data_IF_453260518530
#
_entry.id   IF_453260518530
#
_cell.length_a   1.000
_cell.length_b   1.000
_cell.length_c   1.000
_cell.angle_alpha   90.00
_cell.angle_beta   90.00
_cell.angle_gamma   90.00
#
_symmetry.space_group_name_H-M   'P 1'
#
loop_
_entity.id
_entity.type
_entity.pdbx_description
1 polymer ?
#
# COMPACT_ATOMS: atom_id res chain seq x y z
N UNK A 1 -8.35 -8.90 -11.50
CA UNK A 1 -7.85 -8.25 -9.66
C UNK A 1 -6.67 -7.96 -10.44
N UNK A 2 -5.96 -6.42 -10.07
CA UNK A 2 -4.33 -6.42 -10.47
C UNK A 2 -3.93 -5.74 -8.99
N UNK A 3 -2.97 -6.69 -8.27
CA UNK A 3 -1.96 -6.17 -7.51
C UNK A 3 -1.10 -5.16 -7.94
N UNK A 4 -0.38 -4.18 -7.41
CA UNK A 4 0.95 -3.71 -7.65
C UNK A 4 1.85 -4.19 -7.03
N UNK A 5 1.74 -4.87 -5.93
CA UNK A 5 3.15 -5.19 -5.07
C UNK A 5 2.44 -6.11 -3.96
N UNK A 6 3.44 -6.90 -3.08
CA UNK A 6 2.88 -7.05 -1.64
C UNK A 6 2.57 -6.38 -0.32
N UNK A 7 1.76 -5.74 0.06
CA UNK A 7 1.16 -4.86 0.80
C UNK A 7 1.24 -5.07 2.29
N UNK A 8 2.72 -4.25 2.78
CA UNK A 8 2.96 -4.16 4.25
C UNK A 8 1.96 -3.87 5.07
N UNK A 9 0.72 -2.79 4.70
CA UNK A 9 0.23 -1.65 5.51
C UNK A 9 -1.47 -2.30 5.97
N UNK A 10 -1.74 -3.11 5.17
CA UNK A 10 -3.04 -4.25 4.55
C UNK A 10 -2.73 -5.39 4.25
N UNK A 11 -3.97 -6.09 4.52
CA UNK A 11 -4.74 -7.54 4.42
C UNK A 11 -4.82 -7.27 2.82
N UNK A 12 -4.78 -7.73 1.70
CA UNK A 12 -4.99 -7.96 0.28
C UNK A 12 -6.57 -8.49 0.37
N UNK A 13 -7.72 -8.00 -0.53
CA UNK A 13 -8.40 -8.56 -0.41
C UNK A 13 -8.93 -8.91 -1.95
N UNK A 14 -7.54 -9.37 -2.63
CA UNK A 14 -7.69 -9.82 -3.79
C UNK A 14 -8.61 -11.02 -3.74
N UNK A 15 -8.08 -12.16 -2.63
CA UNK A 15 -8.79 -13.23 -2.89
C UNK A 15 -9.94 -13.12 -2.48
N UNK A 16 -10.44 -12.82 -1.51
CA UNK A 16 -12.04 -12.64 -0.92
C UNK A 16 -12.78 -12.23 -2.43
N UNK A 17 -12.10 -11.26 -3.37
CA UNK A 17 -12.96 -10.80 -4.56
C UNK A 17 -13.00 -11.70 -5.57
N UNK A 18 -11.67 -12.46 -5.47
CA UNK A 18 -11.53 -13.65 -6.58
C UNK A 18 -13.06 -14.73 -6.22
N UNK A 19 -13.06 -14.99 -4.98
CA UNK A 19 -13.81 -16.21 -4.57
C UNK A 19 -14.98 -15.96 -4.55
N UNK A 20 -15.01 -14.48 -4.31
CA UNK A 20 -16.61 -14.05 -4.59
C UNK A 20 -17.24 -13.71 -5.87
N UNK A 21 -16.43 -13.37 -6.45
CA UNK A 21 -16.73 -12.82 -7.88
C UNK A 21 -17.14 -14.48 -9.10
N UNK A 22 -15.86 -15.77 -8.64
CA UNK A 22 -16.07 -17.10 -9.40
C UNK A 22 -14.92 -17.13 -10.53
N UNK A 23 -14.90 -15.85 -10.98
CA UNK A 23 -14.53 -16.00 -11.98
C UNK A 23 -13.52 -15.08 -12.13
N UNK A 24 -12.79 -13.94 -11.26
CA UNK A 24 -12.14 -13.26 -11.20
C UNK A 24 -10.68 -13.78 -11.43
N UNK A 25 -9.48 -13.21 -12.24
CA UNK A 25 -8.01 -14.22 -12.02
C UNK A 25 -7.44 -12.94 -11.11
N UNK A 26 -6.52 -12.90 -10.02
CA UNK A 26 -5.36 -12.08 -9.55
C UNK A 26 -3.83 -12.39 -10.47
N UNK A 27 -3.89 -10.76 -11.27
CA UNK A 27 -2.66 -10.54 -11.61
C UNK A 27 -1.70 -9.98 -10.81
N UNK A 28 -1.02 -10.48 -10.25
CA UNK A 28 0.48 -10.19 -9.87
C UNK A 28 1.91 -10.21 -10.06
N UNK A 29 3.08 -9.14 -9.61
CA UNK A 29 3.97 -9.57 -10.43
C UNK A 29 5.18 -10.54 -10.29
N UNK A 30 5.31 -11.06 -10.88
CA UNK A 30 6.54 -11.76 -10.41
C UNK A 30 8.10 -11.50 -10.77
N UNK A 31 8.08 -9.83 -11.15
CA UNK A 31 9.75 -9.29 -10.95
C UNK A 31 10.13 -9.15 -9.56
N UNK A 32 11.47 -8.86 -9.50
CA UNK A 32 12.09 -8.94 -8.22
C UNK A 32 12.61 -10.43 -7.45
N UNK A 33 11.67 -11.71 -8.28
CA UNK A 33 11.74 -12.99 -7.29
C UNK A 33 10.77 -13.03 -6.73
N UNK A 34 9.81 -12.21 -6.93
CA UNK A 34 8.02 -12.28 -5.68
C UNK A 34 7.28 -14.01 -6.17
N UNK A 35 6.99 -14.21 -4.81
CA UNK A 35 6.63 -15.67 -4.55
C UNK A 35 5.35 -15.98 -4.08
N UNK A 36 4.49 -16.26 -4.56
CA UNK A 36 2.99 -15.81 -3.93
C UNK A 36 2.05 -17.56 -3.78
N UNK A 37 2.21 -17.77 -2.12
CA UNK A 37 1.33 -19.08 -1.71
C UNK A 37 -0.16 -19.52 -2.40
N UNK A 38 -0.19 -18.64 -3.18
CA UNK A 38 -1.37 -18.72 -3.53
C UNK A 38 -1.75 -18.90 -5.33
N UNK A 39 -2.69 -19.41 -6.45
CA UNK A 39 -2.88 -19.22 -7.60
C UNK A 39 -2.84 -17.53 -8.26
N UNK A 40 -2.25 -17.13 -8.96
CA UNK A 40 -1.65 -15.58 -9.88
C UNK A 40 -1.95 -15.99 -10.98
N UNK A 41 -2.09 -14.96 -11.87
CA UNK A 41 -1.74 -14.57 -13.71
C UNK A 41 -0.60 -13.66 -13.07
N UNK A 42 0.58 -14.48 -13.60
CA UNK A 42 2.17 -13.83 -13.34
C UNK A 42 2.36 -12.47 -14.23
N UNK A 43 2.15 -11.32 -13.66
CA UNK A 43 2.53 -9.88 -14.60
C UNK A 43 4.37 -10.10 -14.70
N UNK A 44 4.75 -9.31 -16.14
CA UNK A 44 5.66 -8.59 -16.21
C UNK A 44 5.83 -7.70 -16.52
N UNK A 45 7.04 -6.84 -16.58
CA UNK A 45 6.98 -5.35 -17.86
C UNK A 45 6.78 -6.09 -19.05
N UNK A 46 6.10 -4.96 -19.06
CA UNK A 46 5.79 -4.66 -20.63
C UNK A 46 4.19 -5.20 -20.79
N UNK A 47 3.80 -6.45 -20.18
CA UNK A 47 2.51 -6.94 -20.29
C UNK A 47 1.18 -5.96 -20.26
N UNK A 48 0.45 -6.69 -21.43
CA UNK A 48 -0.85 -5.73 -21.93
C UNK A 48 -1.98 -6.40 -21.52
N UNK A 49 -2.77 -5.53 -20.79
CA UNK A 49 -4.31 -6.03 -20.54
C UNK A 49 -5.69 -5.50 -21.58
N UNK A 50 -6.10 -5.92 -22.30
CA UNK A 50 -7.60 -5.13 -22.55
C UNK A 50 -8.56 -5.29 -22.24
N UNK A 51 -9.39 -4.45 -22.14
CA UNK A 51 -10.62 -4.16 -21.77
C UNK A 51 -11.64 -3.28 -22.17
N UNK A 52 -12.02 -3.41 -23.48
CA UNK A 52 -12.93 -2.56 -24.28
C UNK A 52 -11.72 -1.49 -25.12
N UNK A 53 -12.00 -0.67 -24.71
CA UNK A 53 -11.22 0.39 -25.49
C UNK A 53 -9.91 0.92 -24.70
N UNK A 54 -10.17 0.35 -23.41
CA UNK A 54 -9.15 0.51 -22.25
C UNK A 54 -7.62 -0.90 -22.34
N UNK A 55 -6.18 -0.03 -22.24
CA UNK A 55 -5.08 -0.91 -22.40
C UNK A 55 -4.38 -0.41 -21.04
N UNK A 56 -3.85 -1.35 -20.37
CA UNK A 56 -3.25 -1.19 -19.18
C UNK A 56 -1.80 -1.99 -19.55
N UNK A 57 -0.63 -1.19 -19.54
CA UNK A 57 0.32 -1.86 -19.52
C UNK A 57 1.05 -2.20 -18.69
N UNK A 58 1.60 -2.89 -17.88
CA UNK A 58 2.58 -3.46 -16.80
C UNK A 58 3.89 -2.61 -17.00
N UNK A 59 4.62 -2.01 -16.45
CA UNK A 59 5.60 -1.59 -16.33
C UNK A 59 6.75 -1.66 -14.76
N UNK A 60 7.49 -2.49 -14.55
CA UNK A 60 8.15 -2.77 -13.49
C UNK A 60 8.97 -1.44 -12.89
N UNK A 61 8.52 -0.71 -11.98
CA UNK A 61 8.74 0.07 -11.13
C UNK A 61 9.14 -0.04 -9.22
N UNK A 62 10.48 -0.89 -9.28
CA UNK A 62 10.52 -1.13 -8.13
C UNK A 62 11.33 -0.03 -7.33
N UNK A 63 11.54 -0.24 -6.27
CA UNK A 63 11.84 0.79 -5.03
C UNK A 63 11.01 1.18 -3.80
N UNK A 64 10.25 0.46 -3.61
CA UNK A 64 9.16 0.69 -2.26
C UNK A 64 9.27 -0.67 -2.12
N UNK A 65 9.17 -1.76 -3.16
CA UNK A 65 9.33 -3.36 -3.45
C UNK A 65 9.84 -3.76 -4.62
N UNK A 66 10.70 -4.53 -4.39
CA UNK A 66 11.73 -5.41 -5.36
C UNK A 66 10.49 -5.47 -6.65
N UNK A 67 9.21 -6.34 -6.32
CA UNK A 67 8.25 -6.65 -7.68
C UNK A 67 7.44 -5.75 -7.94
N UNK A 68 7.73 -4.46 -7.19
CA UNK A 68 6.54 -3.06 -7.49
C UNK A 68 6.35 -3.25 -9.03
N UNK A 69 5.08 -3.24 -9.35
CA UNK A 69 4.85 -3.00 -10.65
C UNK A 69 3.26 -1.91 -10.90
N UNK A 70 3.78 -0.55 -11.68
CA UNK A 70 2.83 -0.03 -11.74
C UNK A 70 1.72 0.03 -13.42
N UNK A 71 0.41 0.46 -13.41
CA UNK A 71 -0.37 -0.13 -14.47
C UNK A 71 -0.64 1.78 -15.60
N UNK A 72 -0.11 1.42 -16.58
CA UNK A 72 -0.45 2.71 -17.15
C UNK A 72 -1.96 2.57 -18.45
N UNK A 73 -2.38 3.16 -18.26
CA UNK A 73 -3.77 3.29 -18.86
C UNK A 73 -3.76 4.50 -20.19
N UNK A 74 -4.38 3.76 -21.46
CA UNK A 74 -4.30 4.29 -22.70
C UNK A 74 -5.24 3.61 -23.32
N UNK A 75 -5.94 4.68 -24.33
CA UNK A 75 -7.15 4.35 -25.01
C UNK A 75 -6.36 3.02 -25.84
N UNK A 76 -7.45 2.08 -26.56
CA UNK A 76 -6.31 1.47 -27.58
C UNK A 76 -6.17 1.84 -29.17
N UNK A 77 -7.00 2.78 -29.23
CA UNK A 77 -6.97 3.19 -30.30
C UNK A 77 -5.44 4.22 -30.30
N UNK A 78 -4.95 5.08 -29.58
CA UNK A 78 -4.03 5.65 -29.09
C UNK A 78 -2.68 5.32 -28.11
N UNK A 79 -2.49 4.46 -27.86
CA UNK A 79 -1.83 3.43 -26.90
C UNK A 79 -0.20 4.53 -26.47
N UNK A 80 -0.11 5.19 -27.43
CA UNK A 80 1.24 6.12 -27.52
C UNK A 80 0.87 7.32 -26.44
N UNK A 81 -0.43 7.11 -26.11
CA UNK A 81 -0.78 9.03 -25.84
C UNK A 81 -1.83 7.73 -24.13
N UNK A 82 -0.79 7.80 -23.38
CA UNK A 82 -1.35 7.42 -22.05
C UNK A 82 -1.71 8.68 -21.01
N UNK A 83 -3.68 8.20 -20.50
CA UNK A 83 -4.24 9.60 -19.55
C UNK A 83 -3.73 8.98 -18.42
N UNK A 84 -3.50 8.06 -18.34
CA UNK A 84 -3.51 7.85 -16.89
C UNK A 84 -2.52 6.74 -16.27
N UNK A 85 -1.64 6.72 -14.87
CA UNK A 85 -0.86 5.50 -14.78
C UNK A 85 -1.38 5.50 -12.81
N UNK A 86 -1.59 4.10 -12.89
CA UNK A 86 -1.80 3.51 -10.99
C UNK A 86 -0.54 3.04 -10.58
N UNK A 87 0.08 4.01 -9.69
CA UNK A 87 1.20 4.33 -9.10
C UNK A 87 1.81 3.09 -8.24
N UNK A 88 0.90 2.75 -7.71
CA UNK A 88 1.21 2.03 -6.30
C UNK A 88 1.53 2.59 -5.34
N UNK A 89 2.67 2.04 -5.17
CA UNK A 89 3.44 2.57 -3.54
C UNK A 89 4.73 3.23 -4.24
N UNK A 90 5.45 3.45 -5.99
CA UNK A 90 6.18 3.63 -5.97
C UNK A 90 6.33 5.51 -6.41
N UNK A 91 5.30 6.15 -6.69
CA UNK A 91 4.78 7.49 -6.87
C UNK A 91 3.46 7.90 -6.06
N UNK A 92 3.67 8.88 -5.17
CA UNK A 92 2.66 9.33 -4.33
C UNK A 92 2.30 11.26 -4.54
N UNK A 93 1.17 11.20 -4.53
CA UNK A 93 0.88 12.96 -4.18
C UNK A 93 1.88 13.47 -3.43
N UNK A 94 3.11 14.49 -4.22
CA UNK A 94 3.83 14.79 -3.31
C UNK A 94 5.02 14.35 -2.02
N UNK A 95 4.91 13.10 -2.68
CA UNK A 95 6.07 12.04 -2.21
C UNK A 95 6.08 10.66 -2.82
N UNK A 96 6.80 10.24 -2.45
CA UNK A 96 7.46 8.59 -3.19
C UNK A 96 7.33 7.17 -1.77
N UNK A 97 7.22 6.21 -1.95
CA UNK A 97 7.42 4.97 -1.22
C UNK A 97 8.95 4.84 -0.63
N UNK A 98 8.31 4.80 0.58
CA UNK A 98 9.55 4.24 1.58
C UNK A 98 10.37 3.09 0.62
N UNK A 99 11.62 3.43 0.39
CA UNK A 99 12.73 2.21 -0.06
C UNK A 99 13.32 1.05 1.13
N UNK A 100 13.20 1.38 1.98
CA UNK A 100 13.97 1.02 4.00
C UNK A 100 13.09 -0.49 4.30
N UNK A 101 11.91 -0.34 3.69
CA UNK A 101 10.95 -1.57 4.71
C UNK A 101 11.99 -3.42 4.23
N UNK A 102 13.09 -3.35 3.77
CA UNK A 102 13.69 -4.41 3.31
C UNK A 102 15.11 -4.44 4.16
N UNK A 103 15.27 -3.45 5.30
CA UNK A 103 16.37 -3.19 5.67
C UNK A 103 18.03 -3.21 5.00
N UNK A 104 18.67 -4.36 5.27
CA UNK A 104 19.73 -4.02 4.52
C UNK A 104 19.64 -3.89 2.73
N UNK A 105 18.42 -4.23 1.86
CA UNK A 105 18.66 -3.83 0.84
C UNK A 105 18.14 -2.15 0.38
N UNK A 106 18.04 -1.51 1.62
CA UNK A 106 17.35 0.26 1.48
C UNK A 106 18.76 0.52 0.42
N UNK A 107 19.66 0.97 0.71
CA UNK A 107 20.62 1.57 -0.59
C UNK A 107 20.13 1.28 -2.01
N UNK A 108 20.15 -0.17 -2.07
CA UNK A 108 19.97 -0.81 -3.60
C UNK A 108 18.17 -0.17 -4.17
N UNK A 109 17.25 -0.02 -2.68
CA UNK A 109 16.15 -0.28 -3.18
C UNK A 109 15.57 1.81 -3.96
N UNK A 110 16.40 2.56 -2.67
CA UNK A 110 16.49 3.64 -3.05
C UNK A 110 17.05 4.23 -4.38
N UNK A 111 18.47 3.26 -4.56
CA UNK A 111 18.72 3.44 -6.12
C UNK A 111 17.79 3.13 -7.50
N UNK A 112 17.10 2.05 -7.15
CA UNK A 112 15.98 1.41 -8.11
C UNK A 112 14.72 2.52 -8.00
N UNK A 113 14.49 3.14 -6.72
CA UNK A 113 13.39 3.99 -7.13
C UNK A 113 13.58 5.25 -7.83
N UNK A 114 14.90 5.64 -7.76
CA UNK A 114 15.01 7.44 -8.49
C UNK A 114 15.17 6.64 -9.91
N UNK A 115 15.77 5.33 -10.38
CA UNK A 115 15.15 4.68 -11.61
C UNK A 115 14.26 4.90 -12.40
N UNK A 116 13.03 4.49 -11.45
CA UNK A 116 11.60 4.41 -11.48
C UNK A 116 10.94 5.75 -11.37
N UNK A 117 11.45 7.00 -10.81
CA UNK A 117 11.04 8.46 -10.53
C UNK A 117 11.63 9.07 -11.89
N UNK A 118 13.03 8.85 -12.20
CA UNK A 118 13.04 9.76 -13.32
C UNK A 118 13.60 9.27 -14.50
N UNK A 119 13.81 7.66 -14.89
CA UNK A 119 13.84 7.11 -15.48
C UNK A 119 12.77 6.44 -16.86
N UNK A 120 11.61 6.71 -15.38
CA UNK A 120 10.36 5.82 -16.21
C UNK A 120 9.29 6.80 -16.24
N UNK A 121 8.62 7.64 -14.93
CA UNK A 121 7.83 8.67 -14.62
C UNK A 121 8.20 9.67 -15.24
N UNK A 122 9.30 10.04 -14.82
CA UNK A 122 10.45 11.20 -15.30
C UNK A 122 9.50 11.33 -17.23
N UNK A 123 9.79 10.56 -18.07
CA UNK A 123 9.28 10.51 -19.27
C UNK A 123 8.44 10.32 -19.96
N UNK A 124 7.31 9.92 -18.77
CA UNK A 124 5.77 10.43 -19.61
C UNK A 124 5.51 12.18 -19.52
N UNK A 125 4.29 11.94 -20.20
CA UNK A 125 3.78 13.62 -20.28
C UNK A 125 3.68 13.79 -19.04
N UNK A 126 3.65 15.38 -19.32
CA UNK A 126 3.21 15.94 -18.16
C UNK A 126 1.50 15.88 -17.77
N UNK A 127 0.91 15.68 -18.72
CA UNK A 127 -0.97 15.70 -18.10
C UNK A 127 -1.11 14.07 -17.79
N UNK A 128 -0.34 13.29 -18.01
CA UNK A 128 -0.61 12.18 -17.30
C UNK A 128 -1.18 12.00 -15.81
N UNK A 129 -2.17 11.86 -15.36
CA UNK A 129 -2.66 11.39 -14.09
C UNK A 129 -2.14 10.45 -13.48
N UNK A 130 -1.64 10.53 -12.18
CA UNK A 130 -1.10 9.42 -10.90
C UNK A 130 -2.47 9.28 -9.98
N UNK A 131 -2.68 7.65 -9.97
CA UNK A 131 -3.59 7.18 -9.21
C UNK A 131 -3.03 5.98 -7.99
N UNK A 132 -2.14 6.68 -6.94
CA UNK A 132 -1.59 5.84 -6.17
C UNK A 132 -2.45 5.18 -5.44
N UNK A 133 -1.56 4.50 -4.37
CA UNK A 133 -2.76 3.53 -3.30
C UNK A 133 -3.15 4.02 -2.18
N UNK A 134 -2.13 4.84 -1.78
CA UNK A 134 -2.66 5.93 -0.78
C UNK A 134 -2.32 7.34 -0.83
N UNK A 135 -3.32 7.96 0.03
CA UNK A 135 -3.30 9.11 0.37
C UNK A 135 -2.70 9.80 1.89
N UNK A 136 -3.16 10.92 2.41
CA UNK A 136 -2.30 11.66 3.65
C UNK A 136 -2.64 10.26 4.47
N UNK A 137 -1.60 10.68 5.87
CA UNK A 137 -1.24 9.36 6.61
C UNK A 137 -0.88 8.63 6.38
N UNK A 138 -0.60 7.54 5.44
CA UNK A 138 -0.14 6.39 5.00
C UNK A 138 1.47 6.27 6.09
N UNK A 139 2.11 5.13 6.63
CA UNK A 139 3.47 5.15 6.68
C UNK A 139 4.30 4.68 5.04
N UNK A 140 3.61 4.80 4.63
CA UNK A 140 4.12 3.73 3.49
C UNK A 140 4.79 4.88 3.01
N UNK A 141 4.99 6.02 3.06
CA UNK A 141 5.60 7.32 2.32
C UNK A 141 5.60 8.40 3.29
N UNK A 142 6.45 9.30 3.27
CA UNK A 142 6.84 10.63 4.16
C UNK A 142 6.01 11.78 3.59
N UNK A 143 5.11 12.09 4.44
CA UNK A 143 4.11 13.59 4.25
C UNK A 143 3.41 13.69 2.68
N UNK A 144 3.19 12.32 2.58
CA UNK A 144 2.04 12.11 1.50
C UNK A 144 1.03 13.47 1.52
N UNK A 145 0.44 14.28 0.24
CA UNK A 145 -0.05 14.97 0.13
C UNK A 145 -1.67 14.59 0.02
N UNK A 146 -2.38 15.68 0.67
CA UNK A 146 -4.16 15.37 1.11
C UNK A 146 -4.39 14.95 -0.45
N UNK A 147 -4.38 15.20 -1.54
CA UNK A 147 -5.05 15.43 -2.66
C UNK A 147 -4.81 13.29 -3.11
N UNK A 148 -6.20 13.14 -3.79
CA UNK A 148 -6.11 11.44 -3.78
C UNK A 148 -5.48 11.49 -5.28
N UNK A 149 -5.41 12.31 -6.13
CA UNK A 149 -4.46 12.47 -7.49
C UNK A 149 -4.00 13.42 -7.78
N UNK A 150 -2.95 13.45 -8.71
CA UNK A 150 -1.95 14.41 -9.26
C UNK A 150 -2.24 14.29 -11.02
N UNK A 151 -1.44 15.21 -11.31
CA UNK A 151 -0.62 15.03 -12.81
C UNK A 151 1.12 15.02 -12.70
N UNK A 152 1.75 14.21 -13.17
CA UNK A 152 3.28 14.09 -13.41
C UNK A 152 3.55 15.75 -14.07
N UNK A 153 3.22 16.78 -14.18
CA UNK A 153 3.82 17.34 -14.77
C UNK A 153 3.79 18.32 -13.45
N UNK A 154 2.77 18.24 -12.45
CA UNK A 154 2.77 18.86 -10.68
C UNK A 154 3.98 18.14 -10.12
N UNK A 155 3.79 16.93 -10.34
CA UNK A 155 5.00 15.83 -9.05
C UNK A 155 6.00 16.43 -9.81
N UNK A 156 6.51 16.49 -10.84
CA UNK A 156 7.90 16.94 -11.34
C UNK A 156 8.31 18.23 -11.09
N UNK A 157 7.50 19.08 -10.99
CA UNK A 157 7.51 20.37 -10.75
C UNK A 157 7.89 20.30 -8.47
N UNK A 158 6.59 19.97 -8.07
CA UNK A 158 6.58 20.43 -6.47
C UNK A 158 6.92 19.26 -5.58
N UNK A 159 7.44 18.35 -6.06
CA UNK A 159 7.54 16.98 -5.95
C UNK A 159 8.82 17.22 -4.84
N UNK A 160 9.27 16.80 -4.01
CA UNK A 160 9.94 16.74 -3.21
C UNK A 160 11.00 15.75 -4.09
N UNK A 161 11.08 14.81 -4.03
CA UNK A 161 11.81 13.74 -4.58
C UNK A 161 12.55 14.04 -5.93
N UNK A 162 11.47 15.56 -7.38
CA UNK A 162 11.99 15.48 -7.84
C UNK A 162 13.06 16.39 -8.05
N UNK A 163 13.39 16.88 -6.98
CA UNK A 163 14.16 18.39 -6.58
C UNK A 163 15.94 17.70 -6.51
N UNK A 164 15.61 16.27 -6.24
CA UNK A 164 17.04 15.18 -5.94
C UNK A 164 17.36 14.65 -7.78
N UNK A 165 18.36 15.28 -8.64
CA UNK A 165 18.52 15.24 -10.08
C UNK A 165 19.73 14.36 -9.71
N UNK A 166 20.87 14.07 -9.04
CA UNK A 166 21.64 13.29 -8.56
C UNK A 166 21.12 12.29 -7.88
N UNK A 167 21.60 10.82 -8.50
CA UNK A 167 21.30 9.56 -7.46
C UNK A 167 21.53 9.64 -6.34
N UNK A 168 22.61 10.17 -6.32
CA UNK A 168 23.68 9.91 -4.58
C UNK A 168 22.56 11.14 -3.95
N UNK A 169 22.09 12.45 -3.79
CA UNK A 169 21.09 13.05 -3.31
C UNK A 169 19.98 12.20 -3.20
N UNK A 170 19.35 11.77 -4.01
CA UNK A 170 17.69 11.14 -4.24
C UNK A 170 17.48 10.23 -3.48
N UNK A 171 19.34 9.04 -2.94
CA UNK A 171 19.38 7.76 -2.26
C UNK A 171 19.31 8.77 -0.84
N UNK A 172 19.80 9.49 -0.76
CA UNK A 172 20.35 10.26 0.82
C UNK A 172 18.81 10.45 1.12
N UNK A 173 17.97 11.15 0.48
CA UNK A 173 16.89 12.11 0.90
C UNK A 173 16.24 10.91 1.36
N UNK A 174 15.75 9.87 0.27
CA UNK A 174 14.94 9.13 0.15
C UNK A 174 14.86 8.12 1.52
N UNK A 175 16.16 7.93 1.77
CA UNK A 175 16.60 7.37 3.58
C UNK A 175 16.96 7.93 4.94
N UNK A 176 16.75 9.70 4.50
CA UNK A 176 16.78 10.27 5.47
C UNK A 176 15.81 10.34 7.16
N UNK A 177 15.08 10.49 6.40
CA UNK A 177 13.80 10.43 7.82
C UNK A 177 12.87 9.85 7.37
N UNK A 178 12.90 8.25 7.24
CA UNK A 178 11.38 7.60 6.93
C UNK A 178 10.69 7.45 8.10
N UNK A 179 9.32 7.18 7.92
CA UNK A 179 8.55 7.64 9.38
C UNK A 179 8.74 6.01 10.09
N UNK A 180 8.53 6.17 11.24
CA UNK A 180 8.66 4.17 11.98
C UNK A 180 7.90 3.58 11.38
N UNK A 181 8.30 2.21 11.39
CA UNK A 181 7.81 1.00 10.69
C UNK A 181 6.78 0.79 11.59
N UNK A 182 5.40 0.50 11.07
CA UNK A 182 4.51 -0.09 11.98
C UNK A 182 5.34 -1.28 12.61
N UNK A 183 4.82 -1.85 13.39
CA UNK A 183 5.33 -3.36 14.00
C UNK A 183 4.74 -4.52 13.19
N UNK A 184 3.47 -4.25 12.71
CA UNK A 184 2.82 -5.37 11.47
C UNK A 184 3.30 -5.45 10.25
N UNK A 185 4.72 -4.50 9.77
CA UNK A 185 4.82 -4.95 8.65
C UNK A 185 5.32 -6.13 8.06
N UNK A 186 6.38 -6.44 8.59
CA UNK A 186 7.08 -7.71 8.39
C UNK A 186 5.99 -9.09 8.37
N UNK A 187 4.99 -8.95 9.36
CA UNK A 187 3.93 -10.06 9.53
C UNK A 187 3.18 -9.73 8.19
N UNK A 188 2.59 -8.59 8.15
CA UNK A 188 1.37 -8.72 6.84
C UNK A 188 2.46 -8.79 5.33
N UNK A 189 3.29 -8.58 5.56
CA UNK A 189 4.09 -8.96 3.90
C UNK A 189 3.94 -10.10 3.93
N UNK A 190 4.75 -11.18 4.61
CA UNK A 190 4.41 -12.29 4.86
C UNK A 190 2.98 -13.25 4.35
N UNK A 191 1.73 -12.49 5.40
CA UNK A 191 0.83 -12.92 4.96
C UNK A 191 -0.19 -12.54 3.65
N UNK A 192 0.21 -11.48 2.80
CA UNK A 192 -0.03 -11.00 1.92
C UNK A 192 0.91 -12.14 0.79
N UNK A 193 2.03 -12.82 0.98
CA UNK A 193 2.99 -13.62 0.49
C UNK A 193 2.06 -14.40 0.16
N UNK A 194 1.66 -15.02 1.19
CA UNK A 194 1.47 -16.72 1.34
C UNK A 194 0.15 -16.83 1.17
N UNK A 195 -0.77 -15.62 1.51
CA UNK A 195 -2.33 -15.69 0.86
C UNK A 195 -2.85 -15.44 1.78
N UNK A 196 -4.11 -14.73 2.26
CA UNK A 196 -4.76 -14.36 3.32
C UNK A 196 -6.05 -15.46 3.07
N UNK A 197 -6.46 -15.97 4.00
CA UNK A 197 -7.47 -16.83 4.20
C UNK A 197 -9.03 -15.39 3.67
N UNK A 198 -9.39 -17.04 2.94
CA UNK A 198 -10.53 -16.35 2.74
C UNK A 198 -11.62 -16.52 3.75
N UNK A 199 -12.57 -15.26 3.88
CA UNK A 199 -13.77 -15.67 5.27
C UNK A 199 -14.65 -15.63 4.65
N UNK A 200 -15.06 -15.25 3.48
CA UNK A 200 -16.53 -15.68 2.81
C UNK A 200 -17.14 -15.01 3.51
N UNK A 201 -17.14 -13.76 3.95
CA UNK A 201 -17.86 -12.88 4.40
C UNK A 201 -17.50 -11.90 6.05
N UNK A 202 -18.04 -11.29 6.24
CA UNK A 202 -17.37 -10.41 7.25
C UNK A 202 -17.59 -11.74 8.69
N UNK A 203 -16.92 -11.81 9.49
CA UNK A 203 -17.40 -12.79 10.71
C UNK A 203 -17.95 -11.84 11.76
N UNK A 204 -19.19 -12.56 12.13
CA UNK A 204 -20.04 -12.22 13.45
C UNK A 204 -19.10 -12.26 14.95
N UNK A 205 -19.11 -10.80 15.56
CA UNK A 205 -18.59 -10.91 16.84
C UNK A 205 -19.61 -11.25 17.74
N UNK A 206 -19.65 -11.92 18.18
CA UNK A 206 -20.62 -12.47 19.56
C UNK A 206 -20.12 -10.93 20.39
N UNK A 207 -21.62 -10.47 20.80
CA UNK A 207 -21.94 -9.61 21.98
C UNK A 207 -21.95 -10.33 23.44
N UNK A 208 -21.30 -10.10 24.42
CA UNK A 208 -20.57 -10.84 25.52
C UNK A 208 -21.72 -10.04 26.98
N UNK A 209 -22.39 -11.49 27.54
CA UNK A 209 -23.20 -10.85 28.31
C UNK A 209 -21.78 -9.91 29.48
N UNK A 210 -22.98 -9.46 30.35
CA UNK A 210 -21.96 -8.74 31.28
C UNK A 210 -21.04 -9.27 32.34
N UNK A 211 -21.57 -10.21 33.06
CA UNK A 211 -21.34 -11.30 33.94
C UNK A 211 -20.02 -12.34 33.18
N UNK A 212 -20.32 -12.19 31.57
CA UNK A 212 -19.64 -13.13 30.94
C UNK A 212 -17.94 -12.08 31.06
N UNK A 213 -18.25 -11.05 30.17
CA UNK A 213 -16.83 -9.94 29.76
C UNK A 213 -16.68 -9.43 30.87
N UNK A 214 -16.90 -9.65 33.03
CA UNK A 214 -16.19 -9.66 33.45
C UNK A 214 -15.44 -10.31 33.90
N UNK A 215 -15.70 -11.67 33.91
CA UNK A 215 -15.22 -12.61 33.90
C UNK A 215 -13.61 -12.86 33.24
N UNK A 216 -13.76 -12.39 32.24
CA UNK A 216 -12.29 -12.21 30.81
C UNK A 216 -11.73 -11.38 31.57
N UNK A 217 -12.01 -10.00 31.86
CA UNK A 217 -11.20 -8.95 32.69
C UNK A 217 -10.58 -9.09 33.78
N UNK A 218 -10.90 -9.71 34.92
CA UNK A 218 -10.98 -10.34 35.75
C UNK A 218 -9.62 -11.28 35.95
N UNK A 219 -9.90 -12.30 34.99
CA UNK A 219 -8.75 -13.46 34.97
C UNK A 219 -7.86 -12.92 34.16
N UNK A 220 -7.89 -11.61 33.48
CA UNK A 220 -6.88 -11.08 32.39
C UNK A 220 -6.37 -11.63 31.42
N UNK A 221 -7.76 -12.86 30.65
CA UNK A 221 -7.25 -13.79 30.03
C UNK A 221 -7.66 -13.07 28.14
N UNK A 222 -7.98 -11.66 28.27
CA UNK A 222 -7.72 -11.01 27.26
C UNK A 222 -7.33 -9.44 27.14
N UNK A 223 -7.33 -9.03 26.22
CA UNK A 223 -6.73 -7.26 26.37
C UNK A 223 -8.02 -6.73 25.92
N UNK A 224 -8.34 -5.88 26.86
CA UNK A 224 -9.44 -4.91 26.80
C UNK A 224 -9.22 -3.75 25.94
N UNK A 225 -10.11 -3.27 24.89
CA UNK A 225 -9.99 -2.32 23.70
C UNK A 225 -11.07 -1.32 24.09
N UNK A 226 -11.13 -0.79 24.86
CA UNK A 226 -12.16 0.41 24.48
C UNK A 226 -11.84 1.34 23.30
N UNK A 227 -13.22 1.21 22.77
CA UNK A 227 -13.40 2.12 21.41
C UNK A 227 -13.87 3.71 21.58
N UNK A 228 -14.25 4.00 22.49
CA UNK A 228 -14.89 5.24 23.12
C UNK A 228 -13.86 6.42 22.90
N UNK A 229 -14.20 7.64 22.34
CA UNK A 229 -13.55 9.03 22.23
C UNK A 229 -12.27 8.85 23.58
N UNK A 230 -11.33 9.44 23.20
CA UNK A 230 -10.33 9.75 24.38
C UNK A 230 -11.66 10.54 25.63
N UNK A 231 -11.91 11.72 25.34
CA UNK A 231 -12.78 12.18 26.61
C UNK A 231 -13.71 11.59 27.09
N UNK A 232 -14.28 10.79 26.35
CA UNK A 232 -15.14 9.22 27.23
C UNK A 232 -14.64 8.58 28.33
N UNK A 233 -13.02 8.03 27.36
CA UNK A 233 -12.53 6.87 28.00
C UNK A 233 -11.37 7.86 29.10
N UNK A 234 -11.44 9.13 29.56
CA UNK A 234 -10.77 9.77 30.58
C UNK A 234 -11.98 10.29 31.39
N UNK A 235 -13.32 10.46 31.22
CA UNK A 235 -14.21 10.12 32.35
C UNK A 235 -14.66 9.21 33.14
N UNK A 236 -13.69 8.18 32.68
CA UNK A 236 -14.09 6.81 32.90
C UNK A 236 -13.79 5.54 32.38
N UNK A 237 -13.05 4.67 32.74
CA UNK A 237 -12.85 3.37 31.94
C UNK A 237 -12.84 2.46 32.82
N UNK A 238 -12.63 1.07 32.41
CA UNK A 238 -12.84 0.02 33.15
C UNK A 238 -10.42 0.22 33.20
N UNK A 239 -10.26 -0.46 34.34
CA UNK A 239 -8.75 -0.32 34.76
C UNK A 239 -7.55 -1.62 34.02
N UNK A 240 -6.62 -0.82 33.40
CA UNK A 240 -6.67 -2.33 32.35
C UNK A 240 -6.51 -1.71 30.68
N UNK A 241 -7.84 -1.27 30.09
CA UNK A 241 -7.89 -1.02 29.27
C UNK A 241 -7.04 -0.32 28.07
N UNK A 242 -6.89 -0.53 27.21
CA UNK A 242 -6.60 0.23 26.37
C UNK A 242 -7.02 0.94 25.82
N UNK A 243 -7.48 2.46 25.54
CA UNK A 243 -8.01 3.59 24.16
C UNK A 243 -7.30 3.47 22.58
N UNK A 244 -8.54 3.04 21.89
CA UNK A 244 -8.56 2.65 20.58
C UNK A 244 -9.66 3.20 19.90
N UNK A 245 -9.86 4.33 19.84
CA UNK A 245 -10.65 4.86 19.64
C UNK A 245 -11.48 4.96 18.37
N UNK A 246 -12.62 4.36 17.75
CA UNK A 246 -13.46 3.49 16.86
C UNK A 246 -13.69 5.19 15.53
N UNK A 247 -12.56 5.03 14.45
CA UNK A 247 -12.37 5.65 13.67
C UNK A 247 -12.13 4.86 12.59
N UNK A 248 -11.31 5.63 11.34
CA UNK A 248 -11.24 4.47 10.42
C UNK A 248 -9.66 4.37 10.41
N UNK A 249 -8.74 4.64 11.43
CA UNK A 249 -7.33 4.56 11.46
C UNK A 249 -7.23 3.32 12.65
N UNK A 250 -8.52 3.04 13.19
CA UNK A 250 -8.76 1.63 14.50
C UNK A 250 -7.84 0.91 13.95
N UNK A 251 -7.80 0.07 13.23
CA UNK A 251 -6.90 -0.94 12.08
C UNK A 251 -5.48 -0.53 12.79
N UNK A 252 -5.28 0.39 12.10
CA UNK A 252 -3.66 0.84 12.28
C UNK A 252 -3.45 1.03 13.48
N UNK A 253 -3.79 1.60 14.60
CA UNK A 253 -3.47 1.75 15.66
C UNK A 253 -3.58 0.11 16.62
N UNK A 254 -4.74 -0.48 16.36
CA UNK A 254 -5.02 -2.00 16.65
C UNK A 254 -3.57 -3.22 16.28
N UNK A 255 -3.24 -2.57 15.24
CA UNK A 255 -1.73 -3.09 14.53
C UNK A 255 -0.47 -3.12 15.50
N UNK A 256 -0.38 -1.59 15.55
CA UNK A 256 1.17 -1.24 16.39
C UNK A 256 0.83 -2.01 17.84
#
# INVERSE_FOLDING_TARGET
IFETHIHADLVSGSRELADRSKTAKIYASVEGGAQYGFPIEPVKDGDEYKFGALILTARHTPGHTPEHVSYVAADDEHPEFPWGVFTGDSLFVSSAGRPDLLGRDADKLASQLYDTIWGFFGKLDDSVIIHPSHGSGSPCGADIGERLESTLGFEKRFNPYYQHKERQSFVDYALATPPPEPTYYKRMKKLNAAGPEVLGGLPIIPALAPKEFKQLVDQKSAQLVDTRTMLAFGGGHIEGALNIAASPILSIWAGW
#
